data_IF_585242093444
#
_entry.id   IF_585242093444
#
_cell.length_a   1.000
_cell.length_b   1.000
_cell.length_c   1.000
_cell.angle_alpha   90.00
_cell.angle_beta   90.00
_cell.angle_gamma   90.00
#
_symmetry.space_group_name_H-M   'P 1'
#
loop_
_entity.id
_entity.type
_entity.pdbx_description
1 polymer ?
#
# COMPACT_ATOMS: atom_id res chain seq x y z
N UNK A 1 6.67 -10.97 14.93
CA UNK A 1 4.97 -11.52 14.15
C UNK A 1 4.04 -10.58 14.26
N UNK A 2 3.40 -10.63 15.52
CA UNK A 2 2.14 -9.39 16.04
C UNK A 2 2.50 -8.52 15.13
N UNK A 3 3.71 -7.57 14.84
CA UNK A 3 3.69 -6.20 14.74
C UNK A 3 2.98 -6.60 12.85
N UNK A 4 3.73 -7.27 11.81
CA UNK A 4 3.38 -7.08 10.80
C UNK A 4 2.02 -8.08 9.98
N UNK A 5 1.62 -8.96 11.31
CA UNK A 5 -0.12 -9.04 11.15
C UNK A 5 -0.99 -7.81 11.18
N UNK A 6 -0.84 -6.99 12.04
CA UNK A 6 -1.14 -6.03 12.35
C UNK A 6 -1.21 -4.91 11.22
N UNK A 7 -0.24 -4.76 10.89
CA UNK A 7 0.29 -3.97 9.93
C UNK A 7 -0.52 -4.40 8.62
N UNK A 8 -0.34 -5.87 8.23
CA UNK A 8 -1.50 -6.82 6.99
C UNK A 8 -2.91 -6.56 6.85
N UNK A 9 -3.14 -6.39 8.43
CA UNK A 9 -4.72 -6.59 8.29
C UNK A 9 -5.33 -4.99 8.71
N UNK A 10 -4.81 -4.03 8.53
CA UNK A 10 -4.83 -2.28 8.66
C UNK A 10 -4.65 -2.39 6.68
N UNK A 11 -3.67 -2.71 6.21
CA UNK A 11 -3.89 -2.60 4.60
C UNK A 11 -4.99 -3.58 4.35
N UNK A 12 -5.60 -4.45 4.50
CA UNK A 12 -6.55 -4.89 4.09
C UNK A 12 -7.72 -4.46 4.29
N UNK A 13 -7.52 -4.12 5.14
CA UNK A 13 -8.82 -2.96 5.41
C UNK A 13 -9.06 -1.63 4.82
N UNK A 14 -7.71 -1.12 4.88
CA UNK A 14 -7.91 0.14 3.82
C UNK A 14 -8.39 0.04 2.16
N UNK A 15 -7.53 -1.80 1.79
CA UNK A 15 -8.19 -1.63 0.32
C UNK A 15 -9.60 -1.98 -0.01
N UNK A 16 -10.30 -2.64 1.38
CA UNK A 16 -11.47 -3.14 1.36
C UNK A 16 -12.39 -1.81 1.80
N UNK A 17 -11.78 -0.26 2.46
CA UNK A 17 -12.24 0.56 2.32
C UNK A 17 -11.99 1.52 1.37
N UNK A 18 -10.82 1.40 0.44
CA UNK A 18 -11.18 1.99 -0.97
C UNK A 18 -11.69 1.60 -1.94
N UNK A 19 -11.85 0.16 -1.86
CA UNK A 19 -12.39 -0.49 -3.44
C UNK A 19 -14.00 0.03 -3.07
N UNK A 20 -14.57 -0.07 -1.43
CA UNK A 20 -16.06 -0.07 -1.38
C UNK A 20 -16.66 1.60 -1.21
N UNK A 21 -16.16 1.86 -0.20
CA UNK A 21 -16.38 3.57 0.38
C UNK A 21 -16.18 4.70 -1.00
N UNK A 22 -14.82 4.58 -1.44
CA UNK A 22 -14.42 5.56 -2.35
C UNK A 22 -15.01 5.23 -4.20
N UNK A 23 -16.00 3.98 -4.16
CA UNK A 23 -16.47 3.48 -5.09
C UNK A 23 -18.03 4.18 -5.03
N UNK A 24 -18.44 4.88 -4.13
CA UNK A 24 -19.81 5.39 -3.62
C UNK A 24 -20.03 6.72 -4.56
N UNK A 25 -21.28 7.19 -5.15
CA UNK A 25 -21.59 8.19 -5.84
C UNK A 25 -21.40 9.19 -5.26
N UNK A 26 -20.93 9.28 -3.96
CA UNK A 26 -20.72 10.59 -3.20
C UNK A 26 -19.23 11.07 -3.32
N UNK A 27 -18.42 10.46 -3.36
CA UNK A 27 -16.61 10.70 -3.86
C UNK A 27 -16.77 10.21 -4.92
N UNK A 28 -17.65 9.96 -6.00
CA UNK A 28 -16.87 10.07 -7.71
C UNK A 28 -16.48 11.65 -7.80
N UNK A 29 -15.18 11.29 -8.26
CA UNK A 29 -14.02 12.24 -8.41
C UNK A 29 -12.98 12.58 -7.60
N UNK A 30 -12.98 11.95 -6.66
CA UNK A 30 -11.53 11.64 -5.30
C UNK A 30 -11.07 10.59 -5.68
N UNK A 31 -10.23 10.71 -6.50
CA UNK A 31 -8.80 9.35 -6.63
C UNK A 31 -7.86 9.37 -5.57
N UNK A 32 -7.88 9.59 -4.59
CA UNK A 32 -6.92 9.54 -3.70
C UNK A 32 -6.99 7.79 -3.00
N UNK A 33 -4.86 7.46 -3.71
CA UNK A 33 -4.72 6.09 -3.03
C UNK A 33 -4.16 5.90 -1.36
N UNK A 34 -5.18 5.98 -0.62
CA UNK A 34 -4.78 5.30 0.95
C UNK A 34 -3.59 4.78 1.06
N UNK A 35 -3.40 3.77 -0.10
CA UNK A 35 -2.72 2.96 0.34
C UNK A 35 -1.20 3.62 0.03
N UNK A 36 -0.84 4.54 -0.64
CA UNK A 36 0.39 5.25 -0.42
C UNK A 36 1.04 5.86 0.73
N UNK A 37 0.24 6.80 1.57
CA UNK A 37 0.67 7.05 2.62
C UNK A 37 0.91 5.61 3.67
N UNK A 38 0.19 4.74 3.42
CA UNK A 38 0.84 3.45 4.62
C UNK A 38 2.01 2.87 3.95
N UNK A 39 2.28 2.83 2.89
CA UNK A 39 3.97 2.34 2.10
C UNK A 39 4.99 2.94 2.76
N UNK A 40 4.66 3.97 2.62
CA UNK A 40 5.99 5.21 3.11
C UNK A 40 5.68 5.19 4.76
N UNK A 41 4.62 5.09 5.33
CA UNK A 41 4.80 4.68 6.96
C UNK A 41 5.21 3.55 7.65
N UNK A 42 5.08 2.27 6.46
CA UNK A 42 5.50 0.61 7.01
C UNK A 42 7.20 1.01 6.59
N UNK A 43 7.47 1.82 5.63
CA UNK A 43 9.17 1.57 5.04
C UNK A 43 9.50 2.31 6.26
N UNK A 44 9.45 3.54 6.82
CA UNK A 44 9.81 4.05 7.91
C UNK A 44 9.95 3.36 9.47
N UNK A 45 8.88 2.92 9.93
CA UNK A 45 8.96 2.17 11.15
C UNK A 45 8.98 0.27 11.37
N UNK A 46 9.34 -0.22 9.65
CA UNK A 46 9.61 -1.43 9.91
C UNK A 46 11.28 -1.46 9.36
N UNK A 47 11.94 -3.10 9.78
CA UNK A 47 13.04 -3.58 9.13
C UNK A 47 12.38 -3.81 7.56
N UNK A 48 13.03 -2.92 6.52
CA UNK A 48 13.70 -3.22 5.12
C UNK A 48 12.57 -4.04 4.75
N UNK A 49 13.35 -5.84 4.87
CA UNK A 49 12.84 -6.80 4.98
C UNK A 49 11.41 -7.20 5.05
N UNK A 50 10.96 -7.13 6.40
CA UNK A 50 9.71 -7.65 6.53
C UNK A 50 8.81 -6.37 5.99
N UNK A 51 9.14 -4.98 5.72
CA UNK A 51 8.16 -3.77 4.84
C UNK A 51 7.73 -4.20 3.28
N UNK A 52 9.65 -4.61 2.83
CA UNK A 52 9.49 -5.11 1.24
C UNK A 52 8.39 -6.10 1.03
N UNK A 53 8.64 -7.46 1.84
CA UNK A 53 6.78 -8.25 1.70
C UNK A 53 5.96 -7.99 1.74
N UNK A 54 5.39 -6.94 3.27
CA UNK A 54 4.31 -6.18 3.28
C UNK A 54 3.88 -5.91 2.11
N UNK A 55 4.37 -4.64 1.54
CA UNK A 55 4.26 -3.96 0.68
C UNK A 55 3.78 -4.51 -1.03
N UNK A 56 4.98 -5.64 -0.99
CA UNK A 56 4.40 -6.56 -2.41
C UNK A 56 3.22 -7.41 -2.22
N UNK A 57 2.99 -7.70 -1.04
CA UNK A 57 1.70 -8.75 -0.44
C UNK A 57 -0.09 -7.71 -0.83
N UNK A 58 0.54 -6.52 -0.57
CA UNK A 58 -0.63 -5.34 -0.48
C UNK A 58 -0.84 -4.93 -1.90
N UNK A 59 0.20 -5.00 -2.93
CA UNK A 59 0.02 -4.45 -3.76
C UNK A 59 -0.01 -5.22 -4.90
N UNK A 60 0.19 -6.78 -4.89
CA UNK A 60 -0.84 -7.49 -5.80
C UNK A 60 -1.78 -7.96 -4.98
N UNK A 61 -2.51 -8.18 -3.91
CA UNK A 61 -3.69 -8.05 -3.24
C UNK A 61 -4.93 -7.08 -3.71
N UNK A 62 -3.81 -5.70 -3.95
CA UNK A 62 -5.04 -4.63 -4.71
C UNK A 62 -4.95 -4.69 -6.01
N UNK A 63 -4.09 -5.06 -7.04
CA UNK A 63 -3.84 -5.47 -8.27
C UNK A 63 -5.33 -6.88 -8.37
N UNK A 64 -5.55 -7.01 -7.52
CA UNK A 64 -6.25 -8.74 -7.37
C UNK A 64 -7.85 -8.04 -7.71
N UNK A 65 -8.27 -7.26 -6.63
CA UNK A 65 -9.52 -6.46 -5.95
C UNK A 65 -9.81 -5.04 -7.27
N UNK A 66 -8.58 -4.35 -7.41
CA UNK A 66 -9.07 -3.06 -8.14
C UNK A 66 -9.65 -3.51 -9.50
N UNK A 67 -9.47 -4.33 -9.96
CA UNK A 67 -10.15 -5.02 -11.60
C UNK A 67 -8.76 -3.86 -12.25
N UNK A 68 -7.98 -3.32 -11.84
CA UNK A 68 -7.27 -2.96 -13.24
C UNK A 68 -5.89 -3.51 -13.84
N UNK A 69 -5.23 -3.38 -14.69
CA UNK A 69 -4.52 -4.05 -14.98
C UNK A 69 -3.08 -4.60 -14.41
N UNK A 70 -3.03 -5.60 -14.44
CA UNK A 70 -2.24 -6.66 -13.34
C UNK A 70 -1.15 -6.06 -13.70
N UNK A 71 -0.28 -5.66 -11.78
CA UNK A 71 1.05 -4.96 -11.61
C UNK A 71 0.69 -3.91 -11.87
N UNK A 72 0.28 -2.91 -11.72
CA UNK A 72 -0.02 -1.69 -11.61
C UNK A 72 0.21 -1.10 -10.42
N UNK A 73 -0.58 -1.49 -9.88
CA UNK A 73 -0.26 -0.88 -7.83
C UNK A 73 0.31 -1.48 -7.16
N UNK A 74 1.15 -2.97 -7.61
CA UNK A 74 2.84 -3.72 -7.40
C UNK A 74 3.78 -2.63 -7.77
N UNK A 75 3.78 -2.55 -8.77
CA UNK A 75 4.69 -1.52 -9.66
C UNK A 75 5.37 0.05 -8.86
N UNK A 76 3.96 0.60 -8.85
CA UNK A 76 3.46 1.83 -8.31
C UNK A 76 4.29 1.78 -6.83
N UNK A 77 3.93 0.77 -5.71
CA UNK A 77 4.19 1.01 -4.40
C UNK A 77 5.51 0.17 -4.40
N UNK A 78 6.13 -0.74 -5.37
CA UNK A 78 7.06 -1.02 -5.12
C UNK A 78 8.65 0.30 -5.33
N UNK A 79 7.94 1.07 -6.60
CA UNK A 79 9.11 2.43 -6.86
C UNK A 79 9.07 3.38 -5.61
N UNK A 80 7.62 3.35 -4.60
CA UNK A 80 7.57 4.45 -3.72
C UNK A 80 8.49 4.07 -2.20
N UNK A 81 8.73 3.02 -2.61
CA UNK A 81 8.86 1.94 -1.26
C UNK A 81 10.80 2.45 -1.64
N UNK A 82 11.32 2.00 -2.75
CA UNK A 82 12.65 2.37 -3.27
C UNK A 82 12.96 3.78 -3.05
N UNK A 83 12.29 4.81 -3.45
CA UNK A 83 12.10 6.11 -3.07
C UNK A 83 12.65 6.30 -1.69
N UNK A 84 11.46 6.07 -0.76
CA UNK A 84 11.15 6.14 0.52
C UNK A 84 12.67 5.46 1.03
N UNK A 85 13.38 4.39 0.88
CA UNK A 85 14.47 3.64 1.19
C UNK A 85 15.90 4.94 0.87
N UNK A 86 15.92 5.17 0.08
CA UNK A 86 16.85 6.08 -0.74
C UNK A 86 17.25 7.16 0.03
N UNK A 87 15.57 7.89 -0.12
CA UNK A 87 16.01 9.17 1.09
C UNK A 87 15.90 9.21 2.38
N UNK A 88 15.46 8.10 2.95
CA UNK A 88 15.89 7.77 4.21
C UNK A 88 17.16 7.21 4.59
N UNK A 89 17.94 6.80 3.65
CA UNK A 89 19.36 6.63 4.06
C UNK A 89 20.15 7.59 3.36
N UNK A 90 19.69 8.70 2.70
CA UNK A 90 20.44 10.01 2.51
C UNK A 90 20.81 11.02 3.47
N UNK A 91 19.68 11.54 4.15
CA UNK A 91 19.82 11.65 5.80
C UNK A 91 19.89 10.51 6.85
#
# INVERSE_FOLDING_TARGET
MKTFLLYATIGLATIVGQTTILRLSLFQGIFYDLLIPMVVFVRLNLPVRTAAILVLIIGFVMDLFSGSQFGLYLSVYFWIFIVVKGVSNYF
#
